data_IF_884104588559
#
_entry.id   IF_884104588559
#
_cell.length_a   1.000
_cell.length_b   1.000
_cell.length_c   1.000
_cell.angle_alpha   90.00
_cell.angle_beta   90.00
_cell.angle_gamma   90.00
#
_symmetry.space_group_name_H-M   'P 1'
#
loop_
_entity.id
_entity.type
_entity.pdbx_description
1 polymer ?
#
# COMPACT_ATOMS: atom_id res chain seq x y z
N UNK A 1 1.99 25.59 5.07
CA UNK A 1 1.09 25.79 5.93
C UNK A 1 0.56 24.59 7.04
N UNK A 2 0.54 24.16 7.52
CA UNK A 2 -0.34 22.81 8.52
C UNK A 2 -0.19 23.31 9.85
N UNK A 3 -1.30 23.64 10.58
CA UNK A 3 -1.12 24.12 12.07
C UNK A 3 -0.83 22.28 12.34
N UNK A 4 0.23 21.73 13.16
CA UNK A 4 -0.07 20.76 14.16
C UNK A 4 -1.71 20.39 14.47
N UNK A 5 -2.36 19.88 13.95
CA UNK A 5 -3.27 19.22 15.15
C UNK A 5 -2.97 18.02 15.59
N UNK A 6 -2.33 18.56 16.95
CA UNK A 6 -1.47 17.92 18.25
C UNK A 6 -2.28 16.17 18.01
N UNK A 7 -1.38 15.63 18.04
CA UNK A 7 -1.67 14.02 18.02
C UNK A 7 -2.45 13.96 19.81
N UNK A 8 -2.91 12.71 19.52
CA UNK A 8 -3.75 12.48 20.82
C UNK A 8 -4.39 11.31 20.58
N UNK A 9 -3.79 10.43 21.50
CA UNK A 9 -3.61 8.78 21.82
C UNK A 9 -5.73 8.27 21.86
N UNK A 10 -6.27 9.36 21.57
CA UNK A 10 -7.86 8.38 21.75
C UNK A 10 -8.18 8.55 20.58
N UNK A 11 -7.02 9.12 18.83
CA UNK A 11 -7.24 9.07 17.43
C UNK A 11 -6.83 7.72 17.36
N UNK A 12 -5.87 6.82 17.90
CA UNK A 12 -5.77 4.92 17.58
C UNK A 12 -6.82 4.28 18.14
N UNK A 13 -7.36 4.74 18.94
CA UNK A 13 -8.85 3.46 19.21
C UNK A 13 -9.81 4.24 18.46
N UNK A 14 -10.20 5.40 17.98
CA UNK A 14 -11.07 6.01 16.97
C UNK A 14 -10.33 5.27 15.48
N UNK A 15 -9.29 5.19 15.34
CA UNK A 15 -8.64 4.77 14.04
C UNK A 15 -9.32 3.06 14.10
N UNK A 16 -8.99 2.70 14.92
CA UNK A 16 -9.05 1.06 15.24
C UNK A 16 -11.05 0.83 14.76
N UNK A 17 -11.69 1.35 15.90
CA UNK A 17 -13.04 1.55 16.41
C UNK A 17 -13.65 1.99 14.75
N UNK A 18 -13.37 2.52 13.70
CA UNK A 18 -14.10 3.19 12.43
C UNK A 18 -13.73 2.12 11.26
N UNK A 19 -12.56 1.61 11.15
CA UNK A 19 -12.22 0.71 10.24
C UNK A 19 -12.56 -1.14 11.14
N UNK A 20 -12.76 -1.39 12.10
CA UNK A 20 -13.33 -2.77 12.45
C UNK A 20 -14.75 -3.00 12.13
N UNK A 21 -15.27 -2.37 11.53
CA UNK A 21 -16.85 -2.43 11.21
C UNK A 21 -16.84 -3.47 10.04
N UNK A 22 -18.20 -4.42 10.19
CA UNK A 22 -18.28 -5.67 9.45
C UNK A 22 -18.00 -5.36 8.41
N UNK A 23 -17.94 -5.64 7.25
CA UNK A 23 -17.81 -5.36 5.86
C UNK A 23 -19.09 -5.48 5.17
N UNK A 24 -19.88 -6.59 5.19
CA UNK A 24 -21.43 -5.95 4.84
C UNK A 24 -22.73 -6.46 6.05
N UNK A 25 -23.80 -6.28 6.21
CA UNK A 25 -24.52 -6.93 6.77
C UNK A 25 -25.40 -7.66 6.21
N UNK A 26 -26.14 -8.39 6.63
CA UNK A 26 -27.03 -9.70 6.38
C UNK A 26 -28.58 -8.73 6.72
N UNK A 27 -29.45 -8.57 6.10
CA UNK A 27 -30.91 -8.15 6.43
C UNK A 27 -31.59 -9.85 6.65
N UNK A 28 -32.23 -9.92 7.72
CA UNK A 28 -32.63 -10.92 8.61
C UNK A 28 -34.19 -11.02 8.03
N UNK A 29 -34.89 -10.20 7.38
CA UNK A 29 -36.23 -10.19 7.04
C UNK A 29 -36.12 -10.74 5.36
N UNK A 30 -34.98 -10.42 4.83
CA UNK A 30 -35.08 -10.48 3.11
C UNK A 30 -33.78 -11.35 2.84
N UNK A 31 -33.25 -11.79 3.87
CA UNK A 31 -31.95 -12.33 3.35
C UNK A 31 -30.94 -12.17 2.87
N UNK A 32 -31.17 -10.82 2.19
CA UNK A 32 -30.00 -10.07 1.27
C UNK A 32 -28.71 -9.63 2.21
N UNK A 33 -27.87 -9.83 1.40
CA UNK A 33 -26.83 -9.45 1.81
C UNK A 33 -25.90 -7.74 1.07
N UNK A 34 -26.12 -6.83 1.90
CA UNK A 34 -25.35 -5.72 1.76
C UNK A 34 -24.62 -4.95 2.22
N UNK A 35 -23.69 -4.83 0.97
CA UNK A 35 -22.45 -4.21 1.47
C UNK A 35 -22.30 -3.08 2.33
N UNK A 36 -21.73 -2.82 3.70
CA UNK A 36 -21.63 -1.98 4.26
C UNK A 36 -20.76 -0.13 3.39
N UNK A 37 -20.89 0.63 3.79
CA UNK A 37 -19.78 1.68 3.54
C UNK A 37 -18.21 1.32 3.41
N UNK A 38 -17.31 1.50 2.37
CA UNK A 38 -15.80 1.27 2.44
C UNK A 38 -15.36 2.48 3.81
N UNK A 39 -14.74 1.59 4.76
CA UNK A 39 -13.54 2.82 5.32
C UNK A 39 -12.72 3.34 4.46
N UNK A 40 -12.39 4.70 4.53
CA UNK A 40 -11.25 4.85 4.17
C UNK A 40 -10.41 5.62 5.02
N UNK A 41 -9.01 6.23 4.60
CA UNK A 41 -8.48 7.09 5.57
C UNK A 41 -8.92 8.68 5.00
N UNK A 42 -9.00 8.36 4.19
CA UNK A 42 -9.61 9.84 3.98
C UNK A 42 -10.60 10.05 4.50
N UNK A 43 -11.80 9.61 4.83
CA UNK A 43 -12.95 9.15 5.21
C UNK A 43 -12.63 9.77 6.72
N UNK A 44 -11.95 8.78 7.55
CA UNK A 44 -11.83 8.73 8.73
C UNK A 44 -11.24 10.36 8.93
N UNK A 45 -10.39 11.19 8.22
CA UNK A 45 -9.39 11.91 8.51
C UNK A 45 -10.62 13.41 8.75
N UNK A 46 -11.34 13.38 7.32
CA UNK A 46 -12.18 14.24 7.26
C UNK A 46 -13.63 14.20 8.83
N UNK A 47 -14.27 13.10 9.20
CA UNK A 47 -14.40 12.86 10.21
C UNK A 47 -13.93 13.46 12.05
N UNK A 48 -12.78 13.66 11.51
CA UNK A 48 -11.63 13.96 13.13
C UNK A 48 -11.06 15.70 12.36
N UNK A 49 -11.45 15.87 11.33
CA UNK A 49 -11.09 17.42 10.56
C UNK A 49 -9.64 17.68 10.78
N UNK A 50 -8.84 16.52 10.02
CA UNK A 50 -7.48 16.64 9.53
C UNK A 50 -7.50 16.07 8.16
N UNK A 51 -6.18 16.44 7.75
CA UNK A 51 -6.26 16.02 6.12
C UNK A 51 -5.16 14.58 6.38
N UNK A 52 -5.62 13.56 5.25
CA UNK A 52 -5.05 12.74 4.87
C UNK A 52 -3.34 12.33 5.40
N UNK A 53 -2.65 13.20 5.07
CA UNK A 53 -1.15 13.70 4.94
C UNK A 53 -1.01 13.62 6.59
N UNK A 54 -1.79 13.85 7.55
CA UNK A 54 -1.34 14.37 8.71
C UNK A 54 -1.93 12.97 9.36
N UNK A 55 -2.42 12.34 9.23
CA UNK A 55 -2.49 10.49 9.40
C UNK A 55 -1.17 9.98 9.06
N UNK A 56 -0.85 10.28 8.14
CA UNK A 56 -0.12 9.85 7.32
C UNK A 56 1.82 9.84 8.74
N UNK A 57 1.50 11.30 8.79
CA UNK A 57 2.61 12.01 9.23
C UNK A 57 2.65 11.84 10.79
N UNK A 58 1.84 11.50 11.18
CA UNK A 58 1.65 10.76 12.87
C UNK A 58 2.26 8.98 12.89
N UNK A 59 1.88 8.34 11.85
CA UNK A 59 2.17 7.03 11.49
C UNK A 59 3.90 6.79 10.94
N UNK A 60 4.36 7.86 10.73
CA UNK A 60 5.97 8.11 9.92
C UNK A 60 6.75 8.80 11.04
N UNK A 61 6.06 9.75 11.83
CA UNK A 61 6.71 10.47 12.73
C UNK A 61 7.77 9.28 13.69
N UNK A 62 9.35 9.70 13.51
CA UNK A 62 10.32 9.48 14.02
C UNK A 62 10.96 10.20 14.97
N UNK A 63 11.76 9.96 16.32
CA UNK A 63 12.18 11.18 17.41
C UNK A 63 13.52 11.24 16.45
N UNK A 64 14.39 12.02 17.15
CA UNK A 64 15.82 12.47 16.86
C UNK A 64 16.83 11.09 16.93
N UNK A 65 16.28 9.66 16.99
CA UNK A 65 17.10 8.56 17.42
C UNK A 65 16.44 7.01 16.89
N UNK A 66 15.80 8.11 15.41
CA UNK A 66 15.19 7.16 14.73
C UNK A 66 13.95 5.92 14.85
N UNK A 67 13.23 6.09 16.28
CA UNK A 67 12.23 5.52 16.53
C UNK A 67 11.26 6.18 16.33
N UNK A 68 9.74 5.53 16.18
CA UNK A 68 8.81 6.08 15.34
C UNK A 68 7.92 6.43 17.12
N UNK A 69 8.05 8.15 16.96
CA UNK A 69 7.35 8.72 17.84
C UNK A 69 5.27 8.42 18.50
N UNK A 70 5.13 7.61 17.67
CA UNK A 70 3.61 7.00 17.98
C UNK A 70 3.49 5.55 17.60
N UNK A 71 4.36 5.14 18.06
CA UNK A 71 4.40 3.30 17.84
C UNK A 71 3.19 2.65 17.36
N UNK A 72 2.45 2.85 18.64
CA UNK A 72 0.71 2.18 18.58
C UNK A 72 -0.14 3.44 17.71
N UNK A 73 -0.36 4.14 17.39
CA UNK A 73 -0.60 4.95 15.72
C UNK A 73 -0.09 4.28 14.41
N UNK A 74 0.97 3.86 14.87
CA UNK A 74 2.09 3.56 13.58
C UNK A 74 1.07 1.88 13.57
N UNK A 75 1.09 1.23 14.37
CA UNK A 75 -0.12 -0.15 14.35
C UNK A 75 -0.86 -0.30 13.68
N UNK A 76 -2.05 0.89 14.63
CA UNK A 76 -3.16 1.27 14.51
C UNK A 76 -3.34 1.37 12.85
N UNK A 77 -2.72 2.14 12.60
CA UNK A 77 -2.82 2.26 10.94
C UNK A 77 -2.55 1.22 9.74
N UNK A 78 -1.33 0.85 10.08
CA UNK A 78 -1.56 -0.87 9.91
C UNK A 78 -2.64 -1.50 9.55
N UNK A 79 -3.32 -1.84 11.13
CA UNK A 79 -4.33 -2.54 10.93
C UNK A 79 -5.51 -2.25 10.43
N UNK A 80 -5.47 -0.70 9.81
CA UNK A 80 -6.64 0.13 9.65
C UNK A 80 -6.83 -0.21 7.94
N UNK A 81 -5.34 -1.09 7.11
CA UNK A 81 -5.20 -0.76 6.11
C UNK A 81 -5.42 -2.12 5.96
N UNK A 82 -5.29 -3.31 7.13
CA UNK A 82 -5.44 -4.62 6.85
C UNK A 82 -7.04 -4.73 6.62
N UNK A 83 -7.64 -4.12 7.61
CA UNK A 83 -9.51 -3.77 7.79
C UNK A 83 -9.70 -3.74 6.63
N UNK A 84 -8.95 -2.57 5.52
CA UNK A 84 -9.77 -2.21 4.24
C UNK A 84 -9.65 -3.52 3.12
N UNK A 85 -8.58 -4.31 3.89
CA UNK A 85 -8.52 -5.18 2.50
C UNK A 85 -9.16 -6.18 2.79
N UNK A 86 -9.32 -6.75 3.81
CA UNK A 86 -10.28 -7.81 4.55
C UNK A 86 -11.44 -7.74 3.80
N UNK A 87 -12.27 -6.27 3.99
CA UNK A 87 -13.09 -5.24 3.39
C UNK A 87 -13.43 -5.49 1.82
N UNK A 88 -12.50 -4.99 1.11
CA UNK A 88 -12.41 -5.12 0.11
C UNK A 88 -12.23 -6.80 -0.64
N UNK A 89 -11.71 -7.71 -0.11
CA UNK A 89 -11.54 -9.49 -0.73
C UNK A 89 -13.05 -9.81 -0.12
N UNK A 90 -13.78 -9.50 1.27
CA UNK A 90 -14.92 -10.05 1.22
C UNK A 90 -16.06 -9.74 0.28
N UNK A 91 -16.08 -8.16 0.19
CA UNK A 91 -17.10 -7.83 -0.71
C UNK A 91 -17.37 -8.15 -1.80
N UNK A 92 -16.28 -8.29 -2.23
CA UNK A 92 -15.43 -8.57 -3.67
C UNK A 92 -15.94 -10.19 -4.17
N UNK A 93 -15.85 -10.93 -3.11
CA UNK A 93 -16.28 -11.81 -3.12
C UNK A 93 -17.56 -12.26 -3.23
N UNK A 94 -17.95 -11.79 -2.25
CA UNK A 94 -19.48 -11.78 -2.35
C UNK A 94 -20.51 -11.47 -3.62
N UNK A 95 -19.50 -10.88 -4.12
CA UNK A 95 -20.25 -10.19 -5.57
C UNK A 95 -20.45 -8.59 -5.43
N UNK A 96 -20.45 -8.13 -3.97
CA UNK A 96 -21.50 -6.93 -3.53
C UNK A 96 -20.47 -5.68 -4.02
N UNK A 97 -19.58 -5.66 -4.82
CA UNK A 97 -18.52 -4.91 -5.12
C UNK A 97 -18.26 -5.47 -6.59
N UNK A 98 -18.21 -4.53 -7.64
CA UNK A 98 -17.80 -4.83 -8.99
C UNK A 98 -16.08 -5.35 -9.12
N UNK A 99 -16.12 -6.73 -9.84
CA UNK A 99 -14.83 -7.13 -9.81
C UNK A 99 -13.75 -6.12 -10.42
N UNK A 100 -13.97 -5.32 -11.10
CA UNK A 100 -12.93 -4.56 -11.13
C UNK A 100 -12.35 -3.60 -10.41
N UNK A 101 -13.53 -3.09 -9.75
CA UNK A 101 -13.19 -1.99 -8.45
C UNK A 101 -12.52 -2.31 -7.31
N UNK A 102 -12.73 -4.17 -7.07
CA UNK A 102 -12.32 -4.76 -6.16
C UNK A 102 -10.58 -5.00 -6.40
N UNK A 103 -10.44 -5.25 -8.21
CA UNK A 103 -9.12 -5.59 -8.56
C UNK A 103 -8.02 -4.93 -8.15
N UNK A 104 -8.88 -3.46 -8.95
CA UNK A 104 -8.08 -2.20 -8.84
C UNK A 104 -7.94 -1.38 -7.38
N UNK A 105 -8.63 -1.88 -6.64
CA UNK A 105 -8.06 -1.27 -5.10
C UNK A 105 -7.57 -1.83 -4.34
N UNK A 106 -7.82 -3.25 -4.51
CA UNK A 106 -6.53 -4.23 -3.91
C UNK A 106 -5.24 -3.68 -4.35
N UNK A 107 -4.89 -3.83 -5.20
CA UNK A 107 -3.80 -3.67 -5.86
C UNK A 107 -2.90 -1.94 -5.65
N UNK A 108 -4.19 -1.36 -5.31
CA UNK A 108 -3.35 0.29 -5.05
C UNK A 108 -3.27 0.41 -3.24
N UNK A 109 -4.37 0.11 -2.98
CA UNK A 109 -4.60 -0.09 -1.56
C UNK A 109 -3.50 -0.85 -0.71
N UNK A 110 -4.12 -2.31 -0.62
CA UNK A 110 -3.33 -3.54 -0.08
C UNK A 110 -1.94 -4.45 -0.35
N UNK A 111 -1.52 -3.74 -1.76
CA UNK A 111 -0.26 -4.10 -2.91
C UNK A 111 -0.50 -4.70 -3.61
N UNK A 112 -1.32 -5.74 -3.81
CA UNK A 112 -1.23 -6.71 -4.85
C UNK A 112 -0.90 -6.66 -5.60
N UNK A 113 -0.36 -7.90 -6.23
CA UNK A 113 0.38 -7.85 -8.01
C UNK A 113 -0.36 -8.98 -7.93
N UNK A 114 -0.90 -8.83 -9.90
CA UNK A 114 -0.83 -10.22 -10.47
C UNK A 114 1.06 -10.59 -10.57
N UNK A 115 0.61 -12.55 -10.67
CA UNK A 115 1.89 -13.04 -10.97
C UNK A 115 1.78 -13.31 -12.78
N UNK A 116 2.28 -13.19 -13.55
CA UNK A 116 2.50 -14.13 -14.57
C UNK A 116 3.36 -15.04 -14.87
N UNK A 117 3.07 -16.33 -14.98
CA UNK A 117 3.94 -17.56 -15.35
C UNK A 117 5.31 -17.05 -16.67
N UNK A 118 6.52 -16.37 -15.85
CA UNK A 118 7.62 -16.04 -16.81
C UNK A 118 8.26 -15.09 -16.40
N UNK A 119 7.66 -14.16 -15.16
CA UNK A 119 8.00 -12.89 -14.75
C UNK A 119 9.62 -13.02 -14.39
N UNK A 120 11.00 -12.88 -14.81
CA UNK A 120 11.93 -12.57 -13.53
C UNK A 120 11.95 -11.50 -12.69
N UNK A 121 12.33 -11.60 -12.18
CA UNK A 121 12.34 -10.58 -10.59
C UNK A 121 12.34 -9.12 -10.86
N UNK A 122 11.40 -8.11 -10.91
CA UNK A 122 11.54 -6.58 -11.33
C UNK A 122 12.66 -6.07 -10.79
N UNK A 123 13.65 -6.00 -11.61
CA UNK A 123 15.41 -5.55 -11.64
C UNK A 123 14.80 -4.26 -11.42
N UNK A 124 14.40 -3.27 -10.27
CA UNK A 124 14.24 -1.73 -10.31
C UNK A 124 15.33 -1.27 -10.80
N UNK A 125 15.30 -1.13 -12.26
CA UNK A 125 16.24 -0.12 -13.11
C UNK A 125 15.85 1.32 -12.17
N UNK A 126 17.09 1.57 -11.15
CA UNK A 126 16.93 3.00 -10.87
C UNK A 126 16.91 3.93 -11.64
N UNK A 127 16.45 5.21 -11.64
CA UNK A 127 17.27 6.49 -12.48
C UNK A 127 18.40 6.81 -12.54
N UNK A 128 19.18 6.27 -12.47
CA UNK A 128 20.58 6.31 -11.97
C UNK A 128 21.21 5.87 -13.19
N UNK A 129 20.81 5.53 -14.43
CA UNK A 129 20.98 4.63 -15.64
C UNK A 129 20.79 6.06 -16.97
N UNK A 130 19.60 6.58 -16.80
CA UNK A 130 19.25 7.94 -17.56
C UNK A 130 20.20 9.14 -17.72
N UNK A 131 21.36 9.51 -16.70
CA UNK A 131 22.49 9.87 -17.19
C UNK A 131 24.06 9.72 -17.44
N UNK A 132 23.56 8.00 -17.84
CA UNK A 132 24.86 7.64 -18.35
C UNK A 132 25.19 7.51 -19.94
N UNK A 133 26.18 7.90 -20.58
CA UNK A 133 26.77 7.40 -21.84
C UNK A 133 26.56 5.55 -22.20
N UNK A 134 26.33 5.67 -23.65
CA UNK A 134 25.77 4.60 -23.69
C UNK A 134 27.55 3.14 -23.63
N UNK A 135 28.71 4.02 -23.64
CA UNK A 135 30.20 3.41 -22.96
C UNK A 135 29.89 2.76 -21.70
N UNK A 136 29.22 4.21 -20.89
CA UNK A 136 29.33 3.35 -19.69
C UNK A 136 27.94 2.47 -18.89
N UNK A 137 27.04 2.96 -19.67
CA UNK A 137 26.07 1.62 -19.42
C UNK A 137 26.50 0.27 -19.80
N UNK A 138 27.77 0.21 -21.31
CA UNK A 138 28.17 -1.35 -21.48
C UNK A 138 29.44 -1.87 -20.61
N UNK A 139 29.98 -0.71 -20.12
CA UNK A 139 31.03 -0.99 -19.09
C UNK A 139 30.17 -1.71 -17.73
N UNK A 140 28.92 -1.47 -17.39
CA UNK A 140 28.03 -1.77 -16.08
C UNK A 140 27.48 -3.25 -16.32
N UNK A 141 27.13 -2.96 -17.85
CA UNK A 141 26.47 -4.62 -18.38
C UNK A 141 27.49 -5.45 -18.04
N UNK A 142 28.66 -5.51 -18.86
CA UNK A 142 29.46 -6.26 -18.93
C UNK A 142 30.07 -7.19 -17.76
N UNK A 143 30.82 -5.92 -15.96
CA UNK A 143 30.88 -5.88 -15.29
C UNK A 143 29.89 -7.05 -14.04
N UNK A 144 28.26 -6.80 -14.45
CA UNK A 144 27.29 -7.27 -14.25
C UNK A 144 27.30 -9.06 -14.92
N UNK A 145 27.55 -8.98 -15.86
CA UNK A 145 27.42 -10.26 -16.43
C UNK A 145 28.71 -11.23 -16.59
N UNK A 146 29.59 -10.59 -16.11
CA UNK A 146 31.04 -11.38 -15.66
C UNK A 146 31.03 -11.76 -13.83
N UNK A 147 30.06 -11.01 -13.26
CA UNK A 147 30.11 -11.36 -12.07
C UNK A 147 28.77 -12.35 -11.82
N UNK A 148 27.99 -12.49 -12.94
CA UNK A 148 26.81 -13.88 -12.70
C UNK A 148 27.65 -14.92 -14.10
N UNK A 149 28.89 -15.18 -14.43
CA UNK A 149 29.63 -16.56 -15.48
C UNK A 149 29.12 -16.36 -16.60
N UNK A 150 28.26 -15.02 -16.78
CA UNK A 150 27.67 -15.43 -18.22
C UNK A 150 29.02 -14.54 -19.24
N UNK A 151 29.80 -15.64 -20.23
CA UNK A 151 30.54 -15.15 -21.10
C UNK A 151 29.53 -14.66 -22.30
N UNK A 152 30.01 -13.19 -22.83
CA UNK A 152 29.60 -12.19 -23.66
C UNK A 152 29.77 -12.99 -24.97
N UNK A 153 28.59 -13.34 -25.63
CA UNK A 153 28.25 -14.10 -27.16
C UNK A 153 29.40 -13.28 -27.93
N UNK A 154 30.56 -13.79 -28.50
CA UNK A 154 31.26 -13.42 -29.52
C UNK A 154 30.34 -13.45 -30.67
N UNK A 155 30.53 -12.34 -31.71
CA UNK A 155 29.80 -12.05 -33.12
C UNK A 155 30.63 -12.84 -33.50
N UNK A 156 29.74 -13.96 -34.42
CA UNK A 156 29.94 -14.86 -35.91
C UNK A 156 29.68 -13.66 -36.92
N UNK A 157 31.26 -12.71 -36.75
CA UNK A 157 31.56 -12.23 -38.85
C UNK A 157 32.26 -13.48 -39.51
#
# INVERSE_FOLDING_TARGET
MARPTKYSPKFTAALLAYFSKPPYRRNKKTGQVLAADLPTLAGFACSIGVCRDTLHAWASAANERGELQYPEFSDAYKRAKDFQENFLVVNTAHGLIPPAFGIFSLKNVAGWRDKHPGEAPDVQITNSVSNLTDEQLDARLAAKLKGLGIKSGEENG
#
